data_IF_460297291971
#
_entry.id   IF_460297291971
#
_cell.length_a   1.000
_cell.length_b   1.000
_cell.length_c   1.000
_cell.angle_alpha   90.00
_cell.angle_beta   90.00
_cell.angle_gamma   90.00
#
_symmetry.space_group_name_H-M   'P 1'
#
loop_
_entity.id
_entity.type
_entity.pdbx_description
1 polymer ?
#
# COMPACT_ATOMS: atom_id res chain seq x y z
N UNK A 1 27.91 -13.00 12.52
CA UNK A 1 27.90 -12.00 12.58
C UNK A 1 26.62 -11.36 12.71
N UNK A 2 26.12 -10.35 13.92
CA UNK A 2 24.25 -9.63 13.97
C UNK A 2 25.15 -8.58 13.25
N UNK A 3 24.94 -8.29 11.98
CA UNK A 3 24.85 -7.32 11.22
C UNK A 3 23.84 -6.14 12.34
N UNK A 4 23.79 -5.10 13.52
CA UNK A 4 23.12 -4.68 14.36
C UNK A 4 23.62 -2.83 13.44
N UNK A 5 22.66 -2.27 13.28
CA UNK A 5 22.81 -0.90 12.71
C UNK A 5 22.43 -0.46 10.75
N UNK A 6 22.18 -1.41 9.94
CA UNK A 6 21.46 -1.24 9.11
C UNK A 6 19.64 -1.16 9.02
N UNK A 7 19.46 0.42 9.13
CA UNK A 7 17.68 0.23 9.13
C UNK A 7 17.70 0.11 7.53
N UNK A 8 17.10 -0.66 7.28
CA UNK A 8 16.07 -1.36 6.06
C UNK A 8 15.03 -0.73 5.54
N UNK A 9 14.88 -0.26 4.23
CA UNK A 9 14.02 -0.02 3.44
C UNK A 9 13.00 0.07 2.68
N UNK A 10 12.68 -0.47 2.42
CA UNK A 10 11.04 -1.54 1.59
C UNK A 10 10.75 -0.69 0.76
N UNK A 11 11.14 -0.57 -0.49
CA UNK A 11 11.08 0.25 -1.89
C UNK A 11 10.21 -0.15 -2.59
N UNK A 12 10.23 -1.94 -2.55
CA UNK A 12 9.54 -2.77 -4.60
C UNK A 12 8.93 -3.84 -3.34
N UNK A 13 7.76 -4.10 -3.89
CA UNK A 13 6.89 -5.57 -3.55
C UNK A 13 7.43 -6.43 -4.85
N UNK A 14 7.69 -7.75 -4.69
CA UNK A 14 7.73 -8.59 -5.95
C UNK A 14 6.88 -9.51 -5.62
N UNK A 15 6.22 -9.92 -6.48
CA UNK A 15 5.24 -10.53 -6.83
C UNK A 15 5.08 -11.91 -7.58
N UNK A 16 4.68 -13.59 -7.51
CA UNK A 16 5.45 -14.72 -7.97
C UNK A 16 3.91 -15.45 -7.76
N UNK A 17 4.11 -16.60 -8.98
CA UNK A 17 3.10 -17.46 -9.00
C UNK A 17 3.25 -19.05 -8.57
N UNK A 18 4.84 -19.13 -7.87
CA UNK A 18 5.22 -20.13 -7.76
C UNK A 18 5.71 -21.20 -8.75
N UNK A 19 5.28 -20.86 -9.81
CA UNK A 19 5.72 -21.67 -11.12
C UNK A 19 4.25 -22.12 -11.48
N UNK A 20 3.55 -21.90 -11.10
CA UNK A 20 2.10 -21.96 -11.96
C UNK A 20 0.78 -21.60 -11.47
N UNK A 21 -0.43 -22.11 -12.00
CA UNK A 21 -1.67 -22.58 -11.06
C UNK A 21 -1.75 -23.50 -9.74
N UNK A 22 -2.50 -23.09 -8.94
CA UNK A 22 -2.99 -23.94 -7.91
C UNK A 22 -3.12 -25.23 -8.12
N UNK A 23 -1.90 -26.38 -7.58
CA UNK A 23 -1.59 -27.75 -7.78
C UNK A 23 -0.70 -27.79 -9.40
N UNK A 24 -0.24 -26.71 -9.86
CA UNK A 24 0.73 -27.73 -10.77
C UNK A 24 2.21 -27.71 -9.74
N UNK A 25 2.25 -27.02 -8.57
CA UNK A 25 3.67 -26.86 -7.93
C UNK A 25 2.98 -26.88 -6.64
N UNK A 26 3.99 -27.28 -5.49
CA UNK A 26 3.34 -27.31 -3.98
C UNK A 26 3.41 -25.86 -3.59
N UNK A 27 2.65 -25.62 -2.40
CA UNK A 27 2.66 -24.09 -2.06
C UNK A 27 3.81 -23.79 -1.65
N UNK A 28 3.95 -22.46 -1.63
CA UNK A 28 5.28 -21.47 -1.55
C UNK A 28 5.19 -21.63 0.32
N UNK A 29 6.44 -22.06 0.43
CA UNK A 29 6.86 -21.65 2.10
C UNK A 29 7.33 -20.85 1.86
N UNK A 30 7.36 -19.95 2.55
CA UNK A 30 8.36 -19.06 2.91
C UNK A 30 9.61 -18.96 3.90
N UNK A 31 10.77 -18.74 3.40
CA UNK A 31 11.80 -19.20 4.28
C UNK A 31 12.86 -17.46 4.36
N UNK A 32 12.92 -17.01 6.10
CA UNK A 32 13.91 -16.64 6.43
C UNK A 32 15.50 -16.30 5.26
N UNK A 33 16.18 -17.65 5.07
CA UNK A 33 16.96 -17.22 4.00
C UNK A 33 17.06 -17.66 2.37
N UNK A 34 15.62 -17.03 2.11
CA UNK A 34 15.42 -17.03 0.73
C UNK A 34 15.94 -15.54 0.27
N UNK A 35 16.37 -15.40 -0.80
CA UNK A 35 17.07 -14.86 -1.52
C UNK A 35 16.24 -14.13 -3.21
N UNK A 36 15.29 -14.74 -3.11
CA UNK A 36 14.73 -14.74 -4.39
C UNK A 36 13.02 -15.63 -4.73
N UNK A 37 11.97 -14.92 -5.29
CA UNK A 37 10.89 -15.73 -5.41
C UNK A 37 10.99 -17.17 -5.87
N UNK A 38 10.22 -18.23 -5.74
CA UNK A 38 10.56 -19.43 -6.60
C UNK A 38 10.38 -18.82 -7.98
N UNK A 39 9.60 -18.55 -7.99
CA UNK A 39 8.92 -17.83 -9.98
C UNK A 39 8.63 -16.37 -9.32
N UNK A 40 9.17 -15.19 -10.16
CA UNK A 40 8.96 -14.03 -9.94
C UNK A 40 8.39 -13.49 -11.44
N UNK A 41 6.76 -13.28 -11.31
CA UNK A 41 6.42 -12.35 -12.55
C UNK A 41 6.33 -10.92 -12.52
N UNK A 42 5.80 -10.05 -11.40
CA UNK A 42 6.34 -8.88 -11.28
C UNK A 42 6.99 -8.26 -10.29
N UNK A 43 7.41 -7.23 -10.41
CA UNK A 43 8.36 -6.12 -9.33
C UNK A 43 7.48 -4.75 -9.81
N UNK A 44 7.48 -4.29 -8.18
CA UNK A 44 6.37 -2.95 -8.55
C UNK A 44 7.02 -1.88 -7.20
N UNK A 45 6.68 -0.79 -7.35
CA UNK A 45 7.67 0.27 -6.04
C UNK A 45 6.47 0.15 -5.30
N UNK A 46 6.58 0.15 -4.32
CA UNK A 46 5.97 0.39 -2.94
C UNK A 46 4.76 1.75 -3.03
N UNK A 47 3.26 1.52 -3.13
CA UNK A 47 2.15 2.63 -2.93
C UNK A 47 2.66 3.64 -1.26
N UNK A 48 2.89 2.48 -0.31
CA UNK A 48 2.73 2.91 1.21
C UNK A 48 3.48 1.76 1.74
N UNK A 49 4.35 2.96 2.62
CA UNK A 49 4.76 1.82 3.71
C UNK A 49 4.83 2.56 4.96
N UNK A 50 3.38 1.92 5.76
CA UNK A 50 3.23 2.31 6.66
C UNK A 50 2.94 1.73 8.51
N UNK A 51 3.02 2.26 9.71
CA UNK A 51 2.63 1.29 10.79
C UNK A 51 1.12 1.22 11.10
N UNK A 52 0.65 -0.40 11.35
CA UNK A 52 -0.85 -0.15 11.74
C UNK A 52 -1.00 0.69 12.92
N UNK A 53 -1.82 1.27 12.85
CA UNK A 53 -2.96 1.73 13.70
C UNK A 53 -3.28 0.81 14.83
N UNK A 54 -3.93 -0.40 14.44
CA UNK A 54 -4.41 -1.20 15.78
C UNK A 54 -3.01 -2.34 16.22
N UNK A 55 -1.91 -2.06 15.60
CA UNK A 55 -0.40 -3.04 16.21
C UNK A 55 0.49 -2.30 15.81
N UNK A 56 1.38 -1.72 16.68
CA UNK A 56 2.32 -0.89 16.86
C UNK A 56 3.54 -1.60 16.39
N UNK A 57 3.68 -2.83 16.28
CA UNK A 57 4.43 -3.71 15.67
C UNK A 57 4.04 -4.68 13.97
N UNK A 58 3.35 -3.98 13.69
CA UNK A 58 2.77 -4.00 12.53
C UNK A 58 3.09 -3.48 11.57
N UNK A 59 3.96 -3.47 10.49
CA UNK A 59 4.27 -2.87 9.17
C UNK A 59 3.06 -3.20 7.90
N UNK A 60 2.85 -2.35 7.41
CA UNK A 60 1.77 -2.41 6.31
C UNK A 60 2.67 -1.43 5.15
N UNK A 61 2.70 -2.97 4.06
CA UNK A 61 3.24 -2.54 2.60
C UNK A 61 1.55 -2.59 1.52
N UNK A 62 1.62 -1.58 0.88
CA UNK A 62 0.87 -2.08 0.10
C UNK A 62 1.36 -1.20 -1.45
N UNK A 63 0.82 -2.18 -2.75
CA UNK A 63 1.12 -1.95 -4.02
C UNK A 63 0.02 -2.16 -4.88
N UNK A 64 -0.45 -0.87 -5.30
CA UNK A 64 -1.54 -1.12 -6.51
C UNK A 64 -1.21 -1.81 -7.54
N UNK A 65 -1.32 -2.84 -8.04
CA UNK A 65 -1.42 -3.67 -9.49
C UNK A 65 -2.56 -3.01 -10.43
N UNK A 66 -1.73 -2.39 -11.47
CA UNK A 66 -2.56 -1.79 -12.56
C UNK A 66 -3.23 -3.06 -13.58
N UNK A 67 -4.56 -2.57 -14.19
CA UNK A 67 -5.18 -3.38 -14.90
C UNK A 67 -4.04 -4.37 -16.18
N UNK A 68 -3.07 -3.33 -16.99
CA UNK A 68 -2.10 -3.91 -17.57
C UNK A 68 -1.48 -4.93 -17.10
N UNK A 69 -1.47 -5.19 -15.81
CA UNK A 69 -0.70 -5.66 -14.95
C UNK A 69 -1.15 -7.50 -14.88
N UNK A 70 -1.11 -8.43 -15.63
CA UNK A 70 -2.21 -9.39 -15.39
C UNK A 70 -1.73 -10.79 -16.16
N UNK A 71 -2.73 -11.65 -15.89
CA UNK A 71 -2.25 -12.77 -16.54
C UNK A 71 -1.54 -13.92 -15.90
N UNK A 72 -1.69 -14.13 -14.39
CA UNK A 72 -0.51 -15.02 -13.34
C UNK A 72 -1.74 -15.07 -12.88
N UNK A 73 -1.06 -16.22 -11.96
CA UNK A 73 -1.67 -16.45 -10.06
C UNK A 73 -1.03 -15.50 -9.26
N UNK A 74 -1.08 -15.50 -8.41
CA UNK A 74 -0.63 -14.24 -7.16
C UNK A 74 -0.40 -15.64 -5.79
N UNK A 75 0.67 -16.02 -5.78
CA UNK A 75 1.20 -16.85 -4.83
C UNK A 75 2.22 -16.65 -3.86
N UNK A 76 3.39 -15.99 -4.26
CA UNK A 76 4.30 -15.37 -3.15
C UNK A 76 4.24 -14.09 -3.40
N UNK A 77 4.74 -13.30 -2.53
CA UNK A 77 4.80 -11.84 -2.02
C UNK A 77 6.55 -11.81 -1.44
N UNK A 78 7.17 -10.94 -1.74
CA UNK A 78 8.01 -10.77 -1.27
C UNK A 78 8.77 -9.03 -0.95
N UNK A 79 9.10 -8.36 0.04
CA UNK A 79 9.16 -7.13 0.01
C UNK A 79 11.37 -7.31 -0.21
N UNK A 80 11.44 -5.85 -0.80
CA UNK A 80 12.95 -5.92 -1.03
C UNK A 80 13.38 -4.31 -0.93
N UNK A 81 14.25 -4.27 0.26
CA UNK A 81 15.01 -2.97 0.37
C UNK A 81 15.86 -2.50 -0.48
N UNK A 82 15.91 -1.40 -0.95
CA UNK A 82 16.52 -0.39 -1.68
C UNK A 82 18.15 -0.73 -1.79
N UNK A 83 18.78 -1.82 -1.22
CA UNK A 83 20.16 -2.31 -1.34
C UNK A 83 19.54 -3.65 -2.51
N UNK A 84 18.15 -4.11 -2.69
CA UNK A 84 17.79 -5.17 -3.48
C UNK A 84 17.66 -6.63 -2.50
N UNK A 85 18.32 -6.29 -1.79
CA UNK A 85 18.24 -7.51 -0.72
C UNK A 85 16.34 -7.53 -0.01
N UNK A 86 16.15 -9.11 0.06
CA UNK A 86 14.77 -8.85 0.36
C UNK A 86 14.90 -9.17 2.18
N UNK A 87 13.91 -8.34 2.39
CA UNK A 87 13.27 -7.96 3.84
C UNK A 87 12.51 -9.08 4.35
N UNK A 88 11.70 -9.66 3.29
CA UNK A 88 10.79 -10.55 3.84
C UNK A 88 9.81 -11.39 2.92
N UNK A 89 9.40 -12.47 2.90
CA UNK A 89 8.63 -13.30 1.85
C UNK A 89 7.57 -13.87 3.04
N UNK A 90 6.59 -14.07 1.70
CA UNK A 90 5.36 -14.08 2.39
C UNK A 90 4.73 -14.87 1.25
N UNK A 91 3.58 -16.16 1.89
CA UNK A 91 3.18 -16.73 0.83
C UNK A 91 1.54 -15.95 1.03
N UNK A 92 0.66 -16.04 -0.55
CA UNK A 92 -0.37 -15.65 -0.62
C UNK A 92 -1.45 -16.47 -1.05
N UNK A 93 -3.06 -16.88 -0.21
CA UNK A 93 -3.68 -17.80 -0.99
C UNK A 93 -3.86 -17.58 -2.39
N UNK A 94 -3.83 -18.35 -3.42
CA UNK A 94 -3.89 -18.37 -4.24
C UNK A 94 -4.94 -17.61 -5.04
N UNK A 95 -4.50 -16.31 -5.40
CA UNK A 95 -5.10 -15.06 -6.53
C UNK A 95 -5.09 -15.05 -7.74
N UNK A 96 -5.91 -15.02 -9.02
CA UNK A 96 -6.07 -14.71 -10.58
C UNK A 96 -6.14 -13.70 -10.58
N UNK A 97 -5.36 -12.74 -11.32
CA UNK A 97 -5.31 -11.55 -11.63
C UNK A 97 -5.31 -11.89 -13.33
N UNK A 98 -6.41 -11.19 -13.46
CA UNK A 98 -6.77 -11.83 -14.82
C UNK A 98 -6.40 -10.25 -15.91
N UNK A 99 -5.82 -11.06 -16.96
CA UNK A 99 -4.91 -10.38 -18.21
C UNK A 99 -5.74 -9.10 -18.58
N UNK A 100 -5.29 -8.29 -19.17
CA UNK A 100 -6.26 -7.22 -19.69
C UNK A 100 -7.00 -7.47 -21.60
N UNK A 101 -6.27 -8.92 -21.84
CA UNK A 101 -6.97 -9.29 -23.17
C UNK A 101 -8.38 -10.02 -22.50
N UNK A 102 -8.19 -10.80 -21.48
CA UNK A 102 -9.65 -11.22 -20.98
C UNK A 102 -10.95 -10.44 -20.59
N UNK A 103 -10.93 -9.04 -20.87
CA UNK A 103 -12.01 -8.14 -20.64
C UNK A 103 -12.51 -7.91 -19.04
N UNK A 104 -11.84 -8.93 -18.49
CA UNK A 104 -11.94 -8.76 -16.91
C UNK A 104 -10.74 -8.34 -15.61
N UNK A 105 -10.11 -7.87 -16.64
CA UNK A 105 -8.68 -7.29 -15.90
C UNK A 105 -9.47 -6.06 -15.04
N UNK A 106 -9.03 -6.16 -13.57
CA UNK A 106 -9.35 -5.18 -12.81
C UNK A 106 -8.21 -4.48 -11.97
N UNK A 107 -8.17 -3.43 -11.61
CA UNK A 107 -6.75 -2.77 -10.47
C UNK A 107 -7.22 -3.20 -9.33
N UNK A 108 -5.74 -3.93 -8.78
CA UNK A 108 -5.95 -4.91 -7.49
C UNK A 108 -4.76 -4.39 -6.47
N UNK A 109 -5.18 -3.77 -4.96
CA UNK A 109 -4.49 -3.59 -4.10
C UNK A 109 -3.92 -4.71 -3.47
N UNK A 110 -2.57 -5.07 -3.50
CA UNK A 110 -2.18 -6.21 -2.81
C UNK A 110 -1.58 -5.11 -1.43
N UNK A 111 -2.24 -6.27 -0.07
CA UNK A 111 -1.79 -5.39 1.12
C UNK A 111 -0.88 -6.58 2.08
N UNK A 112 0.02 -6.19 2.11
CA UNK A 112 1.19 -7.14 3.12
C UNK A 112 0.85 -6.57 4.79
N UNK A 113 0.76 -7.34 5.61
CA UNK A 113 1.12 -7.04 7.04
C UNK A 113 2.71 -7.85 7.23
N UNK A 114 3.00 -7.10 8.09
CA UNK A 114 4.28 -8.01 8.84
C UNK A 114 4.45 -7.66 9.82
N UNK A 115 4.25 -8.43 11.18
CA UNK A 115 4.32 -8.12 12.15
C UNK A 115 5.90 -8.11 12.30
N UNK A 116 6.27 -7.69 13.04
CA UNK A 116 7.54 -7.63 13.41
C UNK A 116 8.00 -7.47 14.99
N UNK A 117 9.09 -8.30 14.99
CA UNK A 117 9.75 -8.12 16.90
C UNK A 117 10.06 -6.90 17.32
N UNK A 118 10.26 -5.94 16.83
CA UNK A 118 10.66 -4.23 17.08
C UNK A 118 10.84 -3.38 15.58
N UNK A 119 10.35 -2.07 15.46
CA UNK A 119 10.18 -1.47 14.48
C UNK A 119 12.02 -0.55 14.85
N UNK A 120 12.80 -0.70 15.68
CA UNK A 120 13.61 -0.11 15.94
C UNK A 120 14.70 -0.01 14.78
N UNK A 121 14.76 -0.92 14.01
CA UNK A 121 15.64 -0.69 12.58
C UNK A 121 14.82 -1.39 11.28
N UNK A 122 13.91 -0.14 11.29
CA UNK A 122 13.05 0.11 10.41
C UNK A 122 13.20 1.38 9.95
N UNK A 123 13.36 1.69 9.03
CA UNK A 123 13.56 3.29 8.34
C UNK A 123 12.44 3.40 7.78
N UNK A 124 11.26 3.97 8.11
CA UNK A 124 9.82 4.05 7.48
C UNK A 124 9.89 5.24 6.41
N UNK A 125 10.11 4.83 4.96
CA UNK A 125 9.79 6.00 4.19
C UNK A 125 8.43 6.75 4.48
N UNK A 126 7.90 7.83 4.86
CA UNK A 126 7.01 8.31 4.72
C UNK A 126 7.18 9.02 3.50
N UNK A 127 7.27 8.75 2.39
CA UNK A 127 7.42 9.16 1.22
C UNK A 127 6.17 9.91 1.04
N UNK A 128 5.02 11.09 1.12
CA UNK A 128 4.31 11.87 0.32
C UNK A 128 4.40 12.30 -1.05
N UNK A 129 5.55 11.72 -1.36
CA UNK A 129 5.62 11.88 -2.97
C UNK A 129 4.84 11.37 -3.80
N UNK A 130 3.39 11.70 -4.35
CA UNK A 130 3.09 11.27 -5.02
C UNK A 130 2.59 10.10 -6.11
N UNK A 131 2.38 8.59 -5.96
CA UNK A 131 2.07 7.63 -6.36
C UNK A 131 0.66 7.16 -6.12
N UNK A 132 -0.09 6.94 -7.46
CA UNK A 132 -1.65 6.50 -7.36
C UNK A 132 -2.45 6.54 -5.70
N UNK A 133 -2.66 7.79 -5.52
CA UNK A 133 -3.66 7.85 -4.47
C UNK A 133 -4.80 7.36 -4.73
N UNK A 134 -5.05 6.18 -4.21
CA UNK A 134 -6.20 5.76 -4.02
C UNK A 134 -7.55 6.69 -3.74
N UNK A 135 -8.92 6.63 -4.19
CA UNK A 135 -10.03 7.58 -4.34
C UNK A 135 -10.04 7.53 -2.58
N UNK A 136 -10.55 6.66 -1.92
CA UNK A 136 -10.71 6.35 0.00
C UNK A 136 -9.32 7.47 0.61
N UNK A 137 -8.32 7.00 0.07
CA UNK A 137 -7.38 7.86 0.55
C UNK A 137 -7.16 9.36 0.05
N UNK A 138 -7.72 9.68 -0.64
CA UNK A 138 -8.05 10.90 -1.41
C UNK A 138 -8.68 11.87 -0.48
N UNK A 139 -10.45 11.67 -0.52
CA UNK A 139 -11.65 11.13 0.59
C UNK A 139 -10.88 11.91 1.63
N UNK A 140 -10.10 10.24 2.23
CA UNK A 140 -10.28 10.52 3.88
C UNK A 140 -8.78 11.49 4.12
N UNK A 141 -7.83 11.89 3.36
CA UNK A 141 -6.94 12.98 3.41
C UNK A 141 -7.92 14.52 3.53
N UNK A 142 -8.53 14.64 2.55
CA UNK A 142 -9.19 15.82 2.72
C UNK A 142 -10.64 16.00 2.97
N UNK A 143 -11.00 14.70 3.54
CA UNK A 143 -12.37 15.35 4.64
C UNK A 143 -11.36 15.20 6.13
N UNK A 144 -10.21 15.02 6.34
CA UNK A 144 -9.26 15.17 8.02
C UNK A 144 -8.78 16.69 7.73
N UNK A 145 -8.42 16.90 6.67
CA UNK A 145 -7.89 18.89 6.65
C UNK A 145 -9.04 19.49 6.22
N UNK A 146 -10.40 19.18 5.90
CA UNK A 146 -11.29 20.51 5.97
C UNK A 146 -12.00 20.23 7.04
N UNK A 147 -12.17 19.45 7.83
CA UNK A 147 -12.65 18.74 9.47
C UNK A 147 -11.98 20.01 10.46
N UNK A 148 -13.27 20.90 10.04
CA UNK A 148 -12.58 21.78 11.44
C UNK A 148 -12.19 24.00 10.72
N UNK A 149 -12.09 23.31 9.99
CA UNK A 149 -11.84 24.80 8.96
C UNK A 149 -13.40 25.38 8.88
N UNK A 150 -13.10 26.86 10.20
CA UNK A 150 -14.10 27.61 10.16
C UNK A 150 -14.35 28.98 9.46
N UNK A 151 -14.93 29.28 8.40
CA UNK A 151 -15.05 30.66 7.94
C UNK A 151 -15.81 31.29 8.66
N UNK A 152 -14.56 32.40 9.96
CA UNK A 152 -15.18 32.83 10.66
C UNK A 152 -15.83 34.11 10.18
N UNK A 153 -17.29 34.54 10.98
CA UNK A 153 -17.90 35.82 11.22
C UNK A 153 -16.83 36.75 11.01
N UNK A 154 -16.87 38.26 10.23
CA UNK A 154 -15.89 38.95 10.43
C UNK A 154 -15.69 40.02 8.96
N UNK A 155 -15.05 40.99 8.80
CA UNK A 155 -14.93 42.05 8.20
C UNK A 155 -14.03 41.22 6.60
N UNK A 156 -13.36 40.40 6.54
CA UNK A 156 -12.86 39.96 5.02
C UNK A 156 -13.43 39.08 4.47
N UNK A 157 -14.59 39.28 4.36
CA UNK A 157 -15.50 38.55 3.04
C UNK A 157 -16.39 38.84 1.98
N UNK A 158 -16.32 39.62 1.15
CA UNK A 158 -16.97 39.81 0.21
C UNK A 158 -17.94 39.75 -0.81
N UNK A 159 -19.23 39.53 -0.22
CA UNK A 159 -20.11 38.90 -1.20
C UNK A 159 -21.74 38.35 -0.51
N UNK A 160 -22.51 39.23 -0.69
CA UNK A 160 -23.70 39.36 -0.21
C UNK A 160 -24.63 38.15 0.47
N UNK A 161 -24.11 36.99 1.48
CA UNK A 161 -24.54 36.47 2.63
C UNK A 161 -24.92 36.89 3.58
N UNK A 162 -25.55 36.28 5.06
CA UNK A 162 -25.78 37.09 6.06
C UNK A 162 -25.15 36.27 6.75
N UNK A 163 -24.04 36.96 7.60
CA UNK A 163 -22.58 36.73 8.02
C UNK A 163 -22.64 36.59 10.05
N UNK A 164 -24.12 36.97 10.40
CA UNK A 164 -24.47 36.70 11.71
C UNK A 164 -23.96 35.62 12.44
N UNK A 165 -23.49 34.21 12.07
CA UNK A 165 -22.37 33.19 12.87
C UNK A 165 -21.15 32.70 11.65
N UNK A 166 -20.27 31.78 12.58
CA UNK A 166 -19.32 31.00 11.95
C UNK A 166 -20.10 29.75 11.12
N UNK A 167 -19.28 29.39 10.03
CA UNK A 167 -19.75 28.28 8.99
C UNK A 167 -18.47 27.33 9.17
N UNK A 168 -19.28 26.19 9.33
CA UNK A 168 -17.54 25.14 8.92
C UNK A 168 -17.99 24.89 7.23
N UNK A 169 -16.62 24.77 7.01
CA UNK A 169 -16.73 23.88 5.41
C UNK A 169 -16.93 22.52 5.68
N UNK A 170 -17.86 21.69 4.94
CA UNK A 170 -17.66 20.35 5.14
C UNK A 170 -17.73 19.57 3.27
N UNK A 171 -17.42 18.64 3.13
CA UNK A 171 -17.29 17.67 2.01
C UNK A 171 -18.85 16.76 2.08
N UNK A 172 -19.68 17.60 0.74
CA UNK A 172 -20.59 16.11 0.72
C UNK A 172 -20.74 14.84 0.99
N UNK A 173 -21.10 14.31 1.19
CA UNK A 173 -20.86 12.61 1.56
C UNK A 173 -20.94 12.14 0.23
N UNK A 174 -19.97 10.93 -0.04
CA UNK A 174 -20.17 10.19 -1.16
C UNK A 174 -21.26 9.68 -1.54
N UNK A 175 -21.98 10.17 -2.52
CA UNK A 175 -22.81 9.51 -3.22
C UNK A 175 -24.37 10.59 -3.67
N UNK A 176 -23.97 11.35 -4.22
CA UNK A 176 -24.73 12.12 -5.24
C UNK A 176 -24.27 13.07 -6.36
#
# INVERSE_FOLDING_TARGET
>A
ASAAGKKWQPTHMLIGDAGGAPGDTPDPLPSAAQKSLINQRHRAQLNRLFVSDKNANTLVAEVVLPVEVGGFWIREIGLQDADGKFVAVSNCPPSYKAAMESGSARTQTIRVNLALSGLENVQLLIDNGIIYATQDWVKEKVAADFKGRKILAGNGLVGWGDLSADRSIGLAPSGV
#
